data_IF_844754747122
#
_entry.id   IF_844754747122
#
_cell.length_a   1.000
_cell.length_b   1.000
_cell.length_c   1.000
_cell.angle_alpha   90.00
_cell.angle_beta   90.00
_cell.angle_gamma   90.00
#
_symmetry.space_group_name_H-M   'P 1'
#
loop_
_entity.id
_entity.type
_entity.pdbx_description
1 polymer ?
#
# COMPACT_ATOMS: atom_id res chain seq x y z
N UNK A 1 11.73 -7.75 4.78
CA UNK A 1 10.22 -8.18 4.33
C UNK A 1 9.55 -9.27 4.71
N UNK A 2 8.47 -8.77 5.77
CA UNK A 2 7.51 -9.62 6.74
C UNK A 2 6.92 -10.95 5.83
N UNK A 3 6.85 -12.25 6.32
CA UNK A 3 6.21 -12.83 5.51
C UNK A 3 4.66 -12.85 5.44
N UNK A 4 4.18 -12.17 6.37
CA UNK A 4 2.21 -11.61 6.09
C UNK A 4 2.30 -10.24 5.86
N UNK A 5 2.90 -9.45 5.02
CA UNK A 5 3.27 -8.42 4.46
C UNK A 5 3.58 -8.68 2.97
N UNK A 6 2.14 -8.02 1.94
CA UNK A 6 2.03 -7.98 0.89
C UNK A 6 2.67 -6.73 0.60
N UNK A 7 4.14 -6.70 -0.38
CA UNK A 7 4.83 -5.51 -0.81
C UNK A 7 4.11 -5.08 -2.09
N UNK A 8 4.16 -3.82 -2.71
CA UNK A 8 2.92 -3.78 -4.07
C UNK A 8 4.08 -2.17 -4.40
N UNK A 9 5.10 -2.08 -5.58
CA UNK A 9 5.66 -0.94 -5.99
C UNK A 9 4.45 0.36 -6.57
N UNK A 10 4.08 1.62 -6.28
CA UNK A 10 3.94 2.42 -7.15
C UNK A 10 4.25 3.29 -7.98
N UNK A 11 3.83 2.62 -9.16
CA UNK A 11 4.32 3.28 -10.07
C UNK A 11 4.26 4.93 -10.60
N UNK A 12 4.87 5.81 -10.20
CA UNK A 12 4.21 7.13 -10.33
C UNK A 12 4.11 7.71 -12.40
N UNK A 13 4.46 6.79 -13.09
CA UNK A 13 4.54 7.54 -14.17
C UNK A 13 5.94 8.40 -15.01
N UNK A 14 5.20 9.87 -15.06
CA UNK A 14 6.15 10.64 -15.34
C UNK A 14 6.25 11.36 -14.41
N UNK A 15 5.64 11.42 -12.87
CA UNK A 15 5.34 11.91 -11.96
C UNK A 15 6.64 11.40 -11.25
N UNK A 16 7.07 12.96 -10.21
CA UNK A 16 8.22 12.33 -8.91
C UNK A 16 7.69 12.18 -8.15
N UNK A 17 8.41 11.45 -7.16
CA UNK A 17 7.70 10.87 -5.94
C UNK A 17 7.14 11.92 -4.91
N UNK A 18 8.89 12.86 -4.84
CA UNK A 18 8.49 14.18 -3.97
C UNK A 18 6.90 14.82 -3.94
N UNK A 19 6.53 14.77 -5.60
CA UNK A 19 5.44 15.68 -6.03
C UNK A 19 3.81 14.87 -5.46
N UNK A 20 4.18 14.20 -4.59
CA UNK A 20 2.52 12.96 -4.70
C UNK A 20 2.02 13.94 -3.28
N UNK A 21 0.80 14.53 -3.28
CA UNK A 21 -0.04 14.23 -2.49
C UNK A 21 -0.57 13.54 -1.28
N UNK A 22 0.05 13.64 -0.22
CA UNK A 22 -0.06 12.76 0.87
C UNK A 22 -1.07 13.03 2.27
N UNK A 23 -1.60 14.37 1.83
CA UNK A 23 -2.70 14.98 3.02
C UNK A 23 -3.49 13.92 3.57
N UNK A 24 -4.02 13.59 2.93
CA UNK A 24 -5.57 12.24 3.52
C UNK A 24 -4.23 10.72 3.63
N UNK A 25 -3.76 10.76 2.92
CA UNK A 25 -2.40 9.04 3.56
C UNK A 25 -2.73 9.29 4.97
N UNK A 26 -1.57 10.29 5.13
CA UNK A 26 -1.14 11.03 6.57
C UNK A 26 -2.35 11.01 7.58
N UNK A 27 -3.22 11.28 7.40
CA UNK A 27 -4.63 11.09 8.31
C UNK A 27 -4.77 9.69 8.91
N UNK A 28 -4.62 8.54 7.84
CA UNK A 28 -4.65 6.94 8.18
C UNK A 28 -3.47 6.34 8.56
N UNK A 29 -2.23 6.57 7.84
CA UNK A 29 -0.82 6.57 8.28
C UNK A 29 0.11 8.23 8.15
N UNK A 30 -0.26 8.18 9.95
CA UNK A 30 1.02 9.18 10.15
C UNK A 30 2.36 9.03 9.92
N UNK A 31 2.54 9.87 9.67
CA UNK A 31 4.57 9.80 9.19
C UNK A 31 5.29 9.34 10.31
N UNK A 32 6.36 8.49 9.63
CA UNK A 32 7.06 8.16 10.84
C UNK A 32 8.04 8.64 10.43
N UNK A 33 9.30 8.77 11.39
CA UNK A 33 11.06 8.96 11.37
C UNK A 33 11.39 7.67 10.50
N UNK A 34 11.53 7.99 8.80
CA UNK A 34 12.60 6.62 8.17
C UNK A 34 13.96 6.76 8.95
N UNK A 35 14.54 5.48 8.38
CA UNK A 35 15.93 5.05 9.18
C UNK A 35 16.52 5.65 8.16
N UNK A 36 16.14 6.07 7.14
CA UNK A 36 17.41 6.86 5.92
C UNK A 36 16.75 8.35 5.97
N UNK A 37 17.95 9.42 6.44
CA UNK A 37 18.04 10.94 6.16
C UNK A 37 17.75 10.95 4.33
N UNK A 38 16.13 11.66 4.59
CA UNK A 38 15.59 11.95 3.26
C UNK A 38 14.42 10.99 2.78
N UNK A 39 14.38 9.81 3.21
CA UNK A 39 13.02 8.82 2.67
C UNK A 39 11.50 9.33 3.91
N UNK A 40 10.86 9.66 3.04
CA UNK A 40 9.16 9.71 4.04
C UNK A 40 8.44 8.38 4.51
N UNK A 41 8.34 8.06 5.31
CA UNK A 41 7.60 6.63 5.68
C UNK A 41 6.93 7.19 6.32
N UNK A 42 4.86 6.84 5.87
CA UNK A 42 3.99 6.83 6.68
C UNK A 42 3.48 5.21 7.01
N UNK A 43 3.07 4.96 8.16
CA UNK A 43 3.05 3.95 9.16
C UNK A 43 4.39 3.61 9.87
N UNK A 44 4.46 2.12 9.87
CA UNK A 44 5.45 1.42 10.25
C UNK A 44 6.02 0.14 9.97
N UNK A 45 7.23 -0.37 9.33
CA UNK A 45 7.63 -1.49 8.91
C UNK A 45 7.28 -2.47 9.60
N UNK A 46 6.33 -2.44 10.41
CA UNK A 46 5.71 -3.70 11.08
C UNK A 46 4.71 -4.03 10.67
N UNK A 47 3.70 -3.01 10.63
CA UNK A 47 2.59 -2.88 10.10
C UNK A 47 2.00 -2.62 8.41
N UNK A 48 1.37 -1.93 8.07
CA UNK A 48 1.13 -1.02 6.54
C UNK A 48 1.91 0.16 6.59
N UNK A 49 2.66 -0.41 5.73
CA UNK A 49 3.56 0.69 5.31
C UNK A 49 3.83 1.32 3.73
N UNK A 50 3.86 2.93 3.93
CA UNK A 50 4.40 3.38 2.47
C UNK A 50 5.82 4.43 2.81
N UNK A 51 6.76 3.71 2.19
CA UNK A 51 8.08 4.32 1.87
C UNK A 51 8.19 5.10 0.74
N UNK A 52 8.76 6.49 1.00
CA UNK A 52 8.99 7.14 -0.26
C UNK A 52 10.30 7.39 -0.27
N UNK A 53 11.33 7.28 -0.94
CA UNK A 53 12.55 7.51 -1.85
C UNK A 53 13.16 8.45 -2.67
N UNK A 54 13.96 9.42 -2.36
CA UNK A 54 13.58 10.14 -3.64
C UNK A 54 14.68 9.89 -5.10
N UNK A 55 13.80 10.19 -6.00
CA UNK A 55 14.36 8.81 -7.05
C UNK A 55 14.41 7.94 -7.43
N UNK A 56 13.65 7.32 -6.68
CA UNK A 56 12.99 5.89 -6.39
C UNK A 56 11.25 6.11 -6.57
N UNK A 57 10.59 4.50 -7.38
CA UNK A 57 9.50 4.41 -7.38
C UNK A 57 8.19 4.21 -5.49
N UNK A 58 7.63 5.07 -4.72
CA UNK A 58 7.40 4.60 -3.83
C UNK A 58 6.73 2.97 -3.21
N UNK A 59 7.38 2.52 -2.22
CA UNK A 59 6.71 1.33 -1.37
C UNK A 59 5.86 1.26 -0.92
N UNK A 60 4.90 0.24 -0.94
CA UNK A 60 4.07 0.09 -0.14
C UNK A 60 3.44 -1.57 0.16
N UNK A 61 3.46 -1.76 1.90
CA UNK A 61 3.25 -2.81 2.00
C UNK A 61 2.04 -3.03 2.73
N UNK A 62 1.28 -3.66 2.75
CA UNK A 62 -0.04 -4.24 3.52
C UNK A 62 0.02 -4.80 4.36
N UNK A 63 -0.11 -4.97 5.71
CA UNK A 63 -0.07 -6.01 6.91
C UNK A 63 -1.26 -6.65 6.78
N UNK A 64 -1.69 -8.18 5.79
CA UNK A 64 -2.68 -8.66 6.05
C UNK A 64 -3.77 -9.26 7.27
N UNK A 65 -2.72 -9.06 8.29
CA UNK A 65 -3.54 -9.50 9.81
C UNK A 65 -4.41 -8.12 10.24
N UNK A 66 -4.49 -7.19 9.68
CA UNK A 66 -4.87 -5.59 10.43
C UNK A 66 -5.12 -4.77 9.34
N UNK A 67 -5.16 -5.24 8.19
CA UNK A 67 -5.51 -4.32 7.07
C UNK A 67 -7.35 -4.56 7.33
N UNK A 68 -7.74 -2.74 7.31
CA UNK A 68 -8.79 -2.79 7.59
C UNK A 68 -9.42 -1.92 5.64
N UNK A 69 -11.02 -1.79 5.60
CA UNK A 69 -11.62 -1.26 4.84
C UNK A 69 -11.40 -0.23 4.74
N UNK A 70 -11.47 1.12 6.11
CA UNK A 70 -11.06 2.65 5.71
C UNK A 70 -9.43 2.84 4.89
N UNK A 71 -8.23 1.92 5.70
CA UNK A 71 -7.21 1.63 5.51
C UNK A 71 -7.01 1.04 3.43
N UNK A 72 -7.41 0.33 2.91
CA UNK A 72 -7.73 0.46 2.00
C UNK A 72 -8.43 1.20 0.44
N UNK A 73 -9.49 1.85 1.31
CA UNK A 73 -9.95 2.52 0.73
C UNK A 73 -9.32 4.40 0.69
N UNK A 74 -8.38 4.87 1.79
CA UNK A 74 -7.67 5.97 1.57
C UNK A 74 -6.62 5.20 0.91
N UNK A 75 -5.87 3.99 1.26
CA UNK A 75 -4.68 3.66 -0.38
C UNK A 75 -5.42 3.73 -2.06
N UNK A 76 -6.26 3.26 -2.14
CA UNK A 76 -7.22 3.41 -3.43
C UNK A 76 -7.19 5.02 -3.65
N UNK A 77 -7.74 5.63 -2.63
CA UNK A 77 -7.50 7.08 -3.09
C UNK A 77 -6.88 7.80 -3.49
N UNK A 78 -5.63 7.31 -2.66
CA UNK A 78 -4.07 8.07 -2.56
C UNK A 78 -3.84 7.73 -3.92
N UNK A 79 -3.80 6.42 -3.97
CA UNK A 79 -3.36 5.46 -5.63
C UNK A 79 -3.70 6.16 -6.81
N UNK A 80 -4.95 6.46 -6.73
CA UNK A 80 -6.42 6.90 -8.20
C UNK A 80 -5.81 8.61 -8.02
N UNK A 81 -5.77 9.51 -7.24
CA UNK A 81 -5.32 10.75 -7.00
C UNK A 81 -4.55 11.20 -7.79
N UNK A 82 -3.37 10.92 -7.33
CA UNK A 82 -2.24 10.32 -7.86
C UNK A 82 -1.61 10.09 -8.59
N UNK A 83 -2.31 9.59 -9.57
CA UNK A 83 -2.54 8.66 -10.99
C UNK A 83 -1.72 7.78 -11.14
N UNK A 84 -1.47 6.73 -9.86
CA UNK A 84 -0.21 5.48 -9.63
C UNK A 84 -0.50 4.40 -10.30
N UNK A 85 0.16 4.04 -10.80
CA UNK A 85 0.07 2.25 -10.92
C UNK A 85 0.29 1.23 -9.86
N UNK A 86 -0.15 0.18 -9.90
CA UNK A 86 0.04 -1.08 -8.73
C UNK A 86 1.08 -1.69 -9.50
N UNK A 87 2.17 -1.91 -8.81
CA UNK A 87 3.47 -2.71 -9.62
C UNK A 87 3.66 -4.20 -8.55
N UNK A 88 3.05 -5.68 -9.18
CA UNK A 88 3.50 -6.53 -8.59
C UNK A 88 4.19 -7.54 -9.33
N UNK A 89 5.18 -8.30 -8.94
CA UNK A 89 5.51 -9.19 -10.05
C UNK A 89 5.84 -9.00 -11.55
N UNK A 90 6.56 -7.46 -12.01
CA UNK A 90 6.68 -7.15 -12.95
C UNK A 90 5.43 -6.98 -13.78
N UNK A 91 4.02 -7.16 -13.29
CA UNK A 91 3.04 -6.39 -14.01
C UNK A 91 2.31 -5.54 -13.30
N UNK A 92 1.48 -4.09 -14.12
CA UNK A 92 0.86 -2.97 -13.39
C UNK A 92 -0.50 -3.39 -13.71
N UNK A 93 -1.26 -2.92 -12.74
CA UNK A 93 -2.35 -2.72 -12.55
C UNK A 93 -3.14 -1.63 -12.10
N UNK A 94 -4.16 -1.40 -12.34
CA UNK A 94 -5.08 -0.08 -12.10
C UNK A 94 -5.03 -0.04 -10.59
N UNK A 95 -4.97 1.18 -9.90
CA UNK A 95 -5.54 1.28 -8.71
C UNK A 95 -6.61 1.31 -7.99
N UNK A 96 -7.55 -0.23 -7.89
CA UNK A 96 -9.29 -0.43 -7.73
C UNK A 96 -9.22 -1.40 -6.53
N UNK A 97 -10.17 -1.62 -6.11
CA UNK A 97 -10.41 -2.44 -4.66
C UNK A 97 -10.22 -3.76 -5.32
N UNK A 98 -10.77 -3.98 -6.92
CA UNK A 98 -10.77 -5.57 -7.42
C UNK A 98 -9.27 -5.57 -7.31
N UNK A 99 -8.40 -4.84 -8.07
CA UNK A 99 -6.73 -5.16 -7.96
C UNK A 99 -6.53 -6.11 -6.79
N UNK A 100 -6.63 -4.77 -5.72
CA UNK A 100 -5.59 -5.22 -4.22
C UNK A 100 -6.13 -6.43 -3.94
N UNK A 101 -7.57 -6.60 -3.95
CA UNK A 101 -8.39 -8.05 -3.51
C UNK A 101 -7.40 -9.05 -4.55
N UNK A 102 -7.24 -9.16 -6.09
CA UNK A 102 -6.84 -9.84 -6.85
C UNK A 102 -5.58 -9.85 -6.07
N UNK A 103 -4.11 -9.04 -5.80
CA UNK A 103 -2.78 -8.79 -5.47
C UNK A 103 -3.19 -9.83 -4.33
N UNK A 104 -3.50 -9.54 -3.00
CA UNK A 104 -3.95 -10.13 -1.98
C UNK A 104 -4.41 -12.01 -2.11
N UNK A 105 -4.89 -12.24 -2.82
CA UNK A 105 -5.07 -13.25 -3.14
C UNK A 105 -4.06 -14.44 -3.39
N UNK A 106 -3.01 -13.70 -4.21
CA UNK A 106 -2.30 -14.03 -4.89
C UNK A 106 -0.89 -13.72 -4.68
N UNK A 107 -1.20 -13.16 -3.20
CA UNK A 107 0.38 -13.35 -2.38
C UNK A 107 0.53 -14.35 -1.61
N UNK A 108 1.94 -14.54 -1.28
CA UNK A 108 2.13 -15.54 0.00
C UNK A 108 1.67 -14.88 1.41
N UNK A 109 1.70 -13.85 1.74
CA UNK A 109 1.15 -13.12 2.57
C UNK A 109 -0.45 -13.55 3.07
N UNK A 110 -0.79 -13.86 2.17
CA UNK A 110 -2.53 -14.41 2.00
C UNK A 110 -2.98 -15.49 3.25
N UNK A 111 -2.17 -16.45 3.20
CA UNK A 111 -2.09 -17.53 4.19
C UNK A 111 -1.80 -16.90 6.01
N UNK A 112 -1.68 -15.65 6.10
CA UNK A 112 -1.79 -15.59 7.22
C UNK A 112 -2.75 -14.26 7.63
N UNK A 113 -3.77 -14.38 6.87
CA UNK A 113 -5.32 -14.03 6.87
C UNK A 113 -6.26 -15.39 7.95
N UNK A 114 -6.28 -14.64 8.72
CA UNK A 114 -6.96 -15.92 9.78
C UNK A 114 -8.10 -16.12 9.24
N UNK A 115 -9.34 -15.68 8.98
CA UNK A 115 -10.34 -15.37 8.43
C UNK A 115 -10.54 -14.93 7.20
N UNK A 116 -10.02 -15.61 5.88
CA UNK A 116 -10.49 -15.12 4.59
C UNK A 116 -11.62 -14.61 4.35
N UNK A 117 -13.09 -15.67 4.42
CA UNK A 117 -14.46 -14.75 4.47
C UNK A 117 -14.54 -13.33 5.09
N UNK A 118 -14.29 -13.57 6.48
CA UNK A 118 -14.57 -12.29 7.11
C UNK A 118 -13.88 -11.11 6.86
N UNK A 119 -12.19 -11.25 6.52
CA UNK A 119 -11.50 -10.59 6.63
C UNK A 119 -12.35 -9.87 5.03
N UNK A 120 -12.44 -10.20 3.53
CA UNK A 120 -12.85 -9.73 2.33
C UNK A 120 -14.48 -9.45 2.67
N UNK A 121 -15.23 -9.93 3.60
CA UNK A 121 -16.97 -9.03 4.20
C UNK A 121 -16.33 -7.93 4.44
N UNK A 122 -15.30 -8.08 5.60
CA UNK A 122 -15.38 -6.48 6.31
C UNK A 122 -14.25 -5.56 5.23
N UNK A 123 -13.68 -6.23 4.22
CA UNK A 123 -13.01 -5.25 2.56
C UNK A 123 -14.14 -4.57 1.91
N UNK A 124 -15.34 -5.36 1.57
CA UNK A 124 -16.47 -5.02 0.66
C UNK A 124 -17.66 -4.33 1.50
N UNK A 125 -18.18 -4.48 2.67
CA UNK A 125 -19.51 -4.01 2.76
C UNK A 125 -19.50 -2.94 3.38
#
# INVERSE_FOLDING_TARGET
>A
MAIWQLAIGLKCGKKKAGSLDFRRFAELFPEEKSWCSGARQFGSLDSTCLEVFAGEEPSLRLDLRSLTREQLNGIVAFATENGLKLKHKGKLYEPSYESFTTLIKASDAYRFVSDPEKFFEGLNG
#
